data_IF_652129743817
#
_entry.id   IF_652129743817
#
_cell.length_a   1.000
_cell.length_b   1.000
_cell.length_c   1.000
_cell.angle_alpha   90.00
_cell.angle_beta   90.00
_cell.angle_gamma   90.00
#
_symmetry.space_group_name_H-M   'P 1'
#
loop_
_entity.id
_entity.type
_entity.pdbx_description
1 polymer ?
#
# COMPACT_ATOMS: atom_id res chain seq x y z
N UNK A 1 -61.72 -47.07 -21.20
CA UNK A 1 -61.19 -47.76 -19.61
C UNK A 1 -59.92 -47.70 -19.66
N UNK A 2 -59.54 -46.39 -18.26
CA UNK A 2 -58.89 -45.70 -18.14
C UNK A 2 -57.90 -46.66 -17.54
N UNK A 3 -56.35 -45.92 -17.62
CA UNK A 3 -55.25 -46.76 -16.51
C UNK A 3 -53.97 -46.09 -17.22
N UNK A 4 -53.07 -45.22 -17.23
CA UNK A 4 -51.95 -45.07 -15.98
C UNK A 4 -50.80 -45.27 -16.54
N UNK A 5 -49.65 -44.55 -17.75
CA UNK A 5 -48.43 -43.53 -16.35
C UNK A 5 -47.20 -44.57 -16.17
N UNK A 6 -46.26 -44.57 -16.14
CA UNK A 6 -45.33 -43.68 -15.24
C UNK A 6 -44.43 -43.53 -16.93
N UNK A 7 -44.23 -42.10 -17.27
CA UNK A 7 -42.57 -41.03 -17.88
C UNK A 7 -41.48 -41.23 -16.53
N UNK A 8 -40.21 -41.55 -16.44
CA UNK A 8 -39.00 -41.43 -16.35
C UNK A 8 -38.45 -40.03 -16.37
N UNK A 9 -39.30 -38.83 -15.87
CA UNK A 9 -38.85 -37.68 -15.74
C UNK A 9 -38.73 -36.71 -14.68
N UNK A 10 -37.18 -36.26 -14.38
CA UNK A 10 -36.80 -36.11 -13.14
C UNK A 10 -37.57 -34.92 -12.68
N UNK A 11 -37.17 -34.50 -11.49
CA UNK A 11 -37.05 -33.02 -10.44
C UNK A 11 -36.55 -33.06 -9.11
N UNK A 12 -35.55 -32.48 -8.88
CA UNK A 12 -34.96 -32.45 -7.68
C UNK A 12 -35.75 -31.70 -6.56
N UNK A 13 -35.94 -32.35 -5.28
CA UNK A 13 -36.70 -31.70 -4.45
C UNK A 13 -36.13 -32.03 -2.67
N UNK A 14 -35.50 -30.89 -2.38
CA UNK A 14 -35.17 -30.59 -0.76
C UNK A 14 -35.41 -31.52 0.04
N UNK A 15 -34.02 -31.46 1.24
CA UNK A 15 -34.01 -31.79 2.32
C UNK A 15 -34.13 -30.59 3.11
N UNK A 16 -35.20 -30.03 3.98
CA UNK A 16 -35.13 -29.68 5.26
C UNK A 16 -34.01 -29.15 6.05
N UNK A 17 -33.35 -28.52 6.22
CA UNK A 17 -32.53 -28.24 7.10
C UNK A 17 -33.04 -26.77 7.99
N UNK A 18 -33.57 -27.49 9.34
CA UNK A 18 -33.67 -26.65 10.63
C UNK A 18 -32.52 -25.88 10.65
N UNK A 19 -32.60 -24.75 10.69
CA UNK A 19 -32.26 -23.57 10.67
C UNK A 19 -31.64 -23.41 12.51
N UNK A 20 -30.63 -23.96 12.93
CA UNK A 20 -30.40 -23.22 14.14
C UNK A 20 -29.75 -22.24 14.21
N UNK A 21 -30.68 -21.02 14.99
CA UNK A 21 -30.23 -19.33 15.18
C UNK A 21 -29.02 -19.42 15.75
N UNK A 22 -27.84 -19.01 15.17
CA UNK A 22 -26.79 -18.51 15.85
C UNK A 22 -26.57 -17.40 16.82
N UNK A 23 -27.54 -16.74 16.89
CA UNK A 23 -28.01 -15.94 18.01
C UNK A 23 -28.45 -16.28 19.36
N UNK A 24 -29.21 -17.39 19.39
CA UNK A 24 -29.73 -17.91 20.45
C UNK A 24 -28.71 -18.37 21.68
N UNK A 25 -27.44 -19.02 20.47
CA UNK A 25 -26.37 -19.72 21.27
C UNK A 25 -25.28 -18.58 22.20
N UNK A 26 -25.37 -17.54 21.20
CA UNK A 26 -24.16 -16.30 21.75
C UNK A 26 -24.91 -15.87 23.19
N UNK A 27 -26.08 -16.03 23.67
CA UNK A 27 -26.62 -15.23 24.67
C UNK A 27 -26.65 -16.03 25.90
N UNK A 28 -27.07 -16.69 25.59
CA UNK A 28 -26.88 -18.13 26.61
C UNK A 28 -25.68 -19.09 27.77
N UNK A 29 -24.81 -18.66 27.26
CA UNK A 29 -23.76 -18.87 27.54
C UNK A 29 -22.26 -18.09 27.49
N UNK A 30 -22.73 -17.05 27.68
CA UNK A 30 -21.47 -16.02 27.81
C UNK A 30 -20.77 -16.07 29.45
N UNK A 31 -19.98 -17.11 29.64
CA UNK A 31 -18.87 -16.96 30.71
C UNK A 31 -17.56 -15.82 30.28
N UNK A 32 -16.73 -15.86 30.96
CA UNK A 32 -15.80 -14.42 31.09
C UNK A 32 -14.64 -15.06 30.03
N UNK A 33 -14.59 -16.12 29.05
CA UNK A 33 -13.45 -16.58 28.01
C UNK A 33 -14.37 -15.92 26.56
N UNK A 34 -15.78 -15.58 26.40
CA UNK A 34 -15.89 -14.42 25.44
C UNK A 34 -15.37 -13.34 24.94
N UNK A 35 -15.41 -12.44 26.13
CA UNK A 35 -14.29 -11.21 26.09
C UNK A 35 -12.80 -11.38 25.77
N UNK A 36 -12.55 -12.32 26.10
CA UNK A 36 -10.74 -13.07 25.54
C UNK A 36 -10.95 -13.10 24.20
N UNK A 37 -11.83 -14.19 23.95
CA UNK A 37 -11.78 -14.51 22.74
C UNK A 37 -12.40 -14.00 21.35
N UNK A 38 -13.29 -12.80 21.94
CA UNK A 38 -14.00 -11.95 20.44
C UNK A 38 -12.82 -10.83 20.24
N UNK A 39 -12.22 -10.44 21.40
CA UNK A 39 -11.53 -9.52 21.32
C UNK A 39 -9.42 -9.53 20.98
N UNK A 40 -9.30 -11.19 21.43
CA UNK A 40 -8.30 -11.52 21.13
C UNK A 40 -8.01 -11.89 19.54
N UNK A 41 -9.11 -12.38 18.74
CA UNK A 41 -9.55 -12.54 17.37
C UNK A 41 -9.31 -11.25 16.39
N UNK A 42 -9.55 -10.57 17.19
CA UNK A 42 -10.14 -9.46 15.90
C UNK A 42 -8.85 -8.32 16.21
N UNK A 43 -8.11 -7.98 17.47
CA UNK A 43 -6.73 -7.45 17.76
C UNK A 43 -5.58 -8.43 17.03
N UNK A 44 -5.65 -9.88 16.88
CA UNK A 44 -4.44 -10.54 16.20
C UNK A 44 -4.93 -9.91 14.70
N UNK A 45 -6.09 -9.85 14.53
CA UNK A 45 -6.39 -9.46 12.85
C UNK A 45 -6.06 -8.09 12.39
N UNK A 46 -6.42 -7.39 13.21
CA UNK A 46 -5.90 -5.76 13.12
C UNK A 46 -4.41 -5.36 13.34
N UNK A 47 -3.42 -5.92 14.12
CA UNK A 47 -2.40 -5.94 13.69
C UNK A 47 -1.76 -6.62 12.84
N UNK A 48 -1.82 -8.12 12.66
CA UNK A 48 -1.27 -9.02 11.74
C UNK A 48 -1.92 -7.90 10.31
N UNK A 49 -2.52 -8.14 10.00
CA UNK A 49 -3.47 -6.70 8.98
C UNK A 49 -2.68 -5.63 8.72
N UNK A 50 -1.97 -4.79 9.54
CA UNK A 50 -1.41 -3.71 9.78
C UNK A 50 0.07 -4.33 9.87
N UNK A 51 0.47 -5.64 10.46
CA UNK A 51 2.14 -5.74 9.75
C UNK A 51 2.06 -5.93 8.03
N UNK A 52 1.35 -7.14 8.05
CA UNK A 52 1.48 -7.13 6.16
C UNK A 52 1.46 -6.02 5.14
N UNK A 53 0.09 -5.38 5.68
CA UNK A 53 0.67 -3.91 5.03
C UNK A 53 1.36 -3.31 5.05
N UNK A 54 2.43 -3.02 6.26
CA UNK A 54 3.85 -2.60 5.96
C UNK A 54 4.88 -3.01 5.56
N UNK A 55 4.69 -4.44 5.64
CA UNK A 55 5.63 -5.07 5.39
C UNK A 55 5.53 -5.26 3.50
N UNK A 56 4.76 -5.07 3.02
CA UNK A 56 3.95 -5.20 1.63
C UNK A 56 4.62 -4.03 1.10
N UNK A 57 4.05 -2.89 1.54
CA UNK A 57 4.58 -1.48 0.93
C UNK A 57 5.90 -1.33 1.49
N UNK A 58 6.55 -1.67 2.66
CA UNK A 58 7.49 -1.01 2.97
C UNK A 58 8.67 -2.29 2.08
N UNK A 59 8.87 -3.41 1.73
CA UNK A 59 9.18 -4.30 1.19
C UNK A 59 9.45 -3.88 -0.68
N UNK A 60 8.28 -3.26 -1.16
CA UNK A 60 8.33 -3.22 -2.71
C UNK A 60 9.23 -1.56 -2.83
N UNK A 61 8.99 -0.38 -1.86
CA UNK A 61 9.77 0.56 -1.95
C UNK A 61 11.06 0.77 -1.52
N UNK A 62 11.43 -0.47 -0.50
CA UNK A 62 12.70 -0.43 -0.08
C UNK A 62 13.58 -2.13 -1.05
N UNK A 63 12.36 -2.78 -1.84
CA UNK A 63 13.17 -3.69 -2.92
C UNK A 63 14.15 -3.15 -4.03
N UNK A 64 14.00 -2.08 -4.52
CA UNK A 64 14.88 -1.57 -5.60
C UNK A 64 15.72 -0.05 -5.50
N UNK A 65 15.89 0.01 -4.29
CA UNK A 65 16.29 1.71 -3.87
C UNK A 65 17.81 2.25 -4.95
N UNK A 66 18.19 1.93 -5.93
CA UNK A 66 19.10 2.01 -6.91
C UNK A 66 18.27 2.52 -7.66
N UNK A 67 16.69 2.08 -8.36
CA UNK A 67 15.81 3.15 -9.04
C UNK A 67 15.71 4.20 -8.24
N UNK A 68 15.89 4.85 -7.30
CA UNK A 68 15.43 6.02 -7.00
C UNK A 68 17.15 6.87 -6.94
N UNK A 69 17.81 6.63 -6.93
CA UNK A 69 19.35 7.00 -7.17
C UNK A 69 19.54 7.62 -8.83
N UNK A 70 19.40 6.53 -9.46
CA UNK A 70 19.28 6.90 -11.09
C UNK A 70 19.28 8.53 -11.23
N UNK A 71 20.22 9.02 -10.90
CA UNK A 71 20.26 10.87 -11.28
C UNK A 71 21.31 11.18 -11.53
N UNK A 72 20.96 12.21 -13.00
CA UNK A 72 21.81 13.15 -13.39
C UNK A 72 22.57 14.34 -12.89
N UNK A 73 23.66 15.20 -13.49
CA UNK A 73 23.80 16.87 -13.22
C UNK A 73 22.59 17.69 -13.55
N UNK A 74 22.19 17.45 -14.67
CA UNK A 74 20.89 18.14 -15.70
C UNK A 74 19.87 17.68 -14.89
N UNK A 75 19.35 16.21 -14.05
CA UNK A 75 18.73 16.05 -13.73
C UNK A 75 18.07 16.91 -12.24
N UNK A 76 19.40 17.21 -11.70
CA UNK A 76 19.58 17.86 -10.16
C UNK A 76 18.88 19.79 -10.31
N UNK A 77 19.87 19.84 -11.47
CA UNK A 77 19.58 21.28 -11.86
C UNK A 77 18.48 21.87 -12.03
N UNK A 78 17.26 20.66 -12.58
CA UNK A 78 16.29 20.75 -13.06
C UNK A 78 15.16 20.69 -11.71
N UNK A 79 15.68 19.64 -11.45
CA UNK A 79 14.60 19.16 -10.00
C UNK A 79 14.23 20.61 -9.12
N UNK A 80 15.82 20.99 -9.08
CA UNK A 80 16.08 21.76 -8.19
C UNK A 80 14.95 23.13 -8.39
N UNK A 81 15.15 23.77 -9.90
CA UNK A 81 14.56 24.79 -10.13
C UNK A 81 12.74 24.44 -10.23
N UNK A 82 12.19 23.73 -9.34
CA UNK A 82 10.96 23.49 -9.27
C UNK A 82 10.74 22.77 -8.18
N UNK A 83 11.87 22.90 -6.95
CA UNK A 83 11.52 22.64 -5.68
C UNK A 83 11.60 24.32 -5.28
N UNK A 84 12.53 25.02 -6.22
CA UNK A 84 12.75 26.57 -5.59
C UNK A 84 11.70 27.87 -5.91
N UNK A 85 11.29 27.28 -7.45
CA UNK A 85 10.22 27.79 -8.00
C UNK A 85 8.74 27.37 -7.88
N UNK A 86 8.09 26.98 -7.71
CA UNK A 86 6.78 25.90 -8.00
C UNK A 86 6.13 26.32 -8.91
N UNK A 87 5.94 27.75 -8.98
CA UNK A 87 4.92 28.25 -9.67
C UNK A 87 5.49 28.51 -11.24
N UNK A 88 6.87 28.67 -11.31
CA UNK A 88 7.55 28.46 -13.04
C UNK A 88 7.46 27.38 -13.58
N UNK A 89 7.05 26.53 -12.36
CA UNK A 89 6.91 24.83 -13.59
C UNK A 89 5.27 24.41 -14.30
N UNK A 90 5.40 25.27 -15.42
CA UNK A 90 4.15 25.10 -16.43
C UNK A 90 4.08 23.81 -16.96
N UNK A 91 4.55 22.69 -16.27
CA UNK A 91 4.41 21.78 -17.03
C UNK A 91 3.22 20.55 -16.57
N UNK A 92 3.30 19.36 -17.06
CA UNK A 92 2.78 18.24 -16.60
C UNK A 92 3.34 17.32 -15.40
N UNK A 93 2.55 17.21 -14.35
CA UNK A 93 2.57 16.97 -12.95
C UNK A 93 2.82 15.11 -13.02
N UNK A 94 2.57 14.93 -13.89
CA UNK A 94 2.06 13.25 -14.36
C UNK A 94 3.04 12.42 -14.82
N UNK A 95 3.06 11.76 -13.75
CA UNK A 95 4.38 10.40 -14.38
C UNK A 95 4.15 9.87 -15.69
N UNK A 96 5.44 9.51 -16.08
CA UNK A 96 5.58 9.18 -17.53
C UNK A 96 5.70 7.26 -17.28
N UNK A 97 4.46 6.93 -18.05
CA UNK A 97 4.64 5.39 -17.50
C UNK A 97 4.77 4.72 -19.09
N UNK A 98 5.73 3.72 -19.04
CA UNK A 98 6.07 2.26 -20.32
C UNK A 98 5.30 1.71 -20.22
N UNK A 99 4.16 0.74 -21.06
CA UNK A 99 3.74 -0.08 -21.46
C UNK A 99 5.06 -1.38 -21.60
N UNK A 100 5.44 -1.75 -20.37
CA UNK A 100 6.70 -2.74 -21.24
C UNK A 100 6.07 -4.19 -20.77
N UNK A 101 5.81 -5.04 -21.57
CA UNK A 101 4.95 -6.53 -21.23
C UNK A 101 4.17 -6.66 -20.17
N UNK A 102 3.06 -5.79 -21.17
CA UNK A 102 2.00 -5.90 -19.99
C UNK A 102 1.56 -5.74 -18.68
N UNK A 103 2.84 -4.61 -17.91
CA UNK A 103 3.05 -4.23 -16.56
C UNK A 103 3.50 -2.68 -17.04
N UNK A 104 2.84 -1.85 -16.10
CA UNK A 104 3.17 -0.46 -16.18
C UNK A 104 4.03 -0.08 -15.43
N UNK A 105 5.60 -0.27 -16.39
CA UNK A 105 6.56 0.15 -15.70
C UNK A 105 6.80 1.60 -15.86
N UNK A 106 7.02 2.39 -14.48
CA UNK A 106 7.71 3.51 -13.89
C UNK A 106 9.36 3.95 -14.48
N UNK A 107 9.53 5.11 -15.28
CA UNK A 107 10.53 5.41 -15.70
C UNK A 107 11.78 5.68 -14.54
N UNK A 108 12.99 5.79 -14.46
CA UNK A 108 14.18 6.08 -13.40
C UNK A 108 14.16 7.97 -13.37
N UNK A 109 14.67 8.14 -12.57
CA UNK A 109 14.63 9.83 -12.57
C UNK A 109 14.99 10.11 -13.41
N UNK A 110 16.24 10.07 -13.96
CA UNK A 110 17.02 10.15 -15.41
C UNK A 110 16.18 10.94 -16.13
N UNK A 111 15.06 9.91 -16.29
CA UNK A 111 14.35 9.61 -17.88
C UNK A 111 12.89 10.41 -17.30
N UNK A 112 12.62 10.92 -16.02
CA UNK A 112 11.08 11.45 -15.43
C UNK A 112 11.70 12.74 -14.38
N UNK A 113 11.21 13.54 -14.72
CA UNK A 113 11.41 14.88 -13.64
C UNK A 113 10.30 14.64 -12.70
N UNK A 114 9.24 13.80 -12.93
CA UNK A 114 8.10 14.11 -11.84
C UNK A 114 8.25 12.33 -11.17
N UNK A 115 8.88 11.67 -11.16
CA UNK A 115 9.55 10.52 -10.64
C UNK A 115 10.18 11.06 -9.13
N UNK A 116 9.72 10.14 -8.20
CA UNK A 116 9.90 10.11 -7.19
C UNK A 116 11.82 10.31 -6.55
N UNK A 117 12.37 10.66 -6.51
CA UNK A 117 14.26 10.63 -6.47
C UNK A 117 14.28 10.79 -4.70
N UNK A 118 15.02 9.75 -4.73
CA UNK A 118 15.74 10.51 -2.97
C UNK A 118 17.22 10.80 -2.50
N UNK A 119 17.49 10.89 -3.72
CA UNK A 119 18.53 12.27 -3.94
C UNK A 119 18.62 13.63 -3.01
N UNK A 120 17.51 14.13 -4.09
CA UNK A 120 17.52 15.66 -3.59
C UNK A 120 16.73 15.86 -1.94
N UNK A 121 16.29 14.76 -1.45
CA UNK A 121 15.96 14.84 0.12
C UNK A 121 17.47 13.74 0.61
N UNK A 122 18.16 13.47 0.55
CA UNK A 122 19.18 13.20 1.07
C UNK A 122 20.25 14.01 0.86
N UNK A 123 20.64 14.39 0.12
CA UNK A 123 21.58 15.60 -0.29
C UNK A 123 21.08 17.10 0.74
N UNK A 124 19.58 17.51 0.75
CA UNK A 124 19.22 18.57 1.36
C UNK A 124 19.41 18.37 2.96
N UNK A 125 19.46 17.34 3.43
CA UNK A 125 19.73 16.68 4.46
C UNK A 125 21.07 16.63 5.26
N UNK A 126 22.00 15.88 4.22
CA UNK A 126 23.50 15.84 4.47
C UNK A 126 23.85 17.43 4.32
N UNK A 127 23.91 18.42 3.54
CA UNK A 127 23.81 19.91 3.52
C UNK A 127 23.50 20.49 4.84
N UNK A 128 22.37 20.33 5.16
CA UNK A 128 22.25 20.46 5.98
C UNK A 128 22.71 20.69 7.42
N UNK A 129 22.98 19.09 7.51
CA UNK A 129 23.64 18.96 9.09
C UNK A 129 25.04 19.51 9.27
N UNK A 130 25.92 19.77 7.65
CA UNK A 130 27.08 20.59 7.12
C UNK A 130 27.29 22.15 7.93
N UNK A 131 25.96 22.58 7.10
CA UNK A 131 26.20 23.89 6.93
C UNK A 131 25.43 24.26 8.70
N UNK A 132 25.03 23.31 9.64
CA UNK A 132 24.73 23.47 10.83
C UNK A 132 25.52 23.40 11.77
N UNK A 133 25.98 22.25 11.72
CA UNK A 133 27.29 21.79 12.46
C UNK A 133 28.36 23.08 12.29
N UNK A 134 28.52 23.89 10.81
CA UNK A 134 29.46 24.86 10.73
C UNK A 134 29.61 25.55 11.55
N UNK A 135 27.79 26.24 11.30
CA UNK A 135 27.10 27.66 11.80
C UNK A 135 27.24 27.15 13.95
N UNK A 136 26.97 26.10 13.99
CA UNK A 136 27.21 25.77 15.15
C UNK A 136 28.62 26.16 16.11
N UNK A 137 29.77 25.00 15.08
CA UNK A 137 31.24 25.99 15.65
C UNK A 137 31.60 26.85 15.14
N UNK A 138 31.06 27.92 14.43
CA UNK A 138 31.40 29.49 13.93
C UNK A 138 30.99 29.45 15.11
N UNK A 139 29.50 29.83 15.67
CA UNK A 139 28.97 30.22 17.01
C UNK A 139 29.58 29.69 18.30
N UNK A 140 30.38 28.76 18.32
CA UNK A 140 31.76 28.42 19.76
C UNK A 140 30.22 27.87 20.53
N UNK A 141 29.03 27.07 20.09
CA UNK A 141 27.88 26.47 20.72
C UNK A 141 27.98 24.96 20.53
#
# INVERSE_FOLDING_TARGET
MAAMNIDLGGLAGRPTTSQADPFQSALYGAGPGLIRSGLGVYSEKFLGSSSDFMQSNITQYLSNPQYYFQVNNQYVRNKLKVVLFPFLHRGHWTRITEPVGGRLSYKPPVQDINAPDLYIPLMAFATYIVVAGYALGVLGR
#
